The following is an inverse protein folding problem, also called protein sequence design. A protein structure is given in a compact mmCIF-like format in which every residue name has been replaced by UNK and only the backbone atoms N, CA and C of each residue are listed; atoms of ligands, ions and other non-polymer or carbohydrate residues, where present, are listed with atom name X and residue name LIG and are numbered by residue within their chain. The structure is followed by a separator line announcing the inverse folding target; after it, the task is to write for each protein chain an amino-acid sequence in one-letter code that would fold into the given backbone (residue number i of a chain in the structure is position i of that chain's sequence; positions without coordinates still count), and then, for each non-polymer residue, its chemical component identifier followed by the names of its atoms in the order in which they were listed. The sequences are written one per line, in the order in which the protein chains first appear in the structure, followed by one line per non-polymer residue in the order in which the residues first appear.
data_IF_362033359538
#
_entry.id   IF_362033359538
#
_cell.length_a   1.000
_cell.length_b   1.000
_cell.length_c   1.000
_cell.angle_alpha   90.00
_cell.angle_beta   90.00
_cell.angle_gamma   90.00
#
_symmetry.space_group_name_H-M   'P 1'
#
loop_
_entity.id
_entity.type
_entity.pdbx_description
1 polymer ?
#
# COMPACT_ATOMS: atom_id res chain seq x y z
N UNK A 1 76.72 19.04 -76.06
CA UNK A 1 76.51 20.12 -75.23
C UNK A 1 75.26 20.11 -74.32
N UNK A 2 75.83 20.03 -72.67
CA UNK A 2 75.16 19.90 -71.54
C UNK A 2 73.96 20.19 -71.80
N UNK A 3 72.51 19.73 -71.74
CA UNK A 3 72.33 19.81 -69.91
C UNK A 3 71.02 19.19 -69.38
N UNK A 4 71.05 18.11 -68.30
CA UNK A 4 69.92 17.69 -67.49
C UNK A 4 68.58 18.00 -67.19
N UNK A 5 68.06 17.68 -66.72
CA UNK A 5 67.34 17.42 -65.59
C UNK A 5 66.41 16.33 -64.79
N UNK A 6 65.94 15.76 -63.92
CA UNK A 6 66.16 15.01 -62.75
C UNK A 6 65.06 14.10 -62.69
N UNK A 7 64.71 12.55 -62.68
CA UNK A 7 63.55 11.74 -62.42
C UNK A 7 62.94 12.06 -60.90
N UNK A 8 61.59 11.90 -60.68
CA UNK A 8 60.47 11.44 -59.74
C UNK A 8 60.00 10.12 -59.50
N UNK A 9 60.28 9.94 -58.38
CA UNK A 9 59.43 8.07 -58.23
C UNK A 9 58.34 8.23 -57.77
N UNK A 10 57.41 6.69 -58.10
CA UNK A 10 56.58 6.30 -57.13
C UNK A 10 56.00 5.23 -57.51
N UNK A 11 56.52 3.82 -56.50
CA UNK A 11 56.42 2.51 -56.80
C UNK A 11 54.74 2.32 -56.48
N UNK A 12 54.43 0.66 -57.08
CA UNK A 12 53.32 0.05 -56.51
C UNK A 12 53.48 -1.56 -56.39
N UNK A 13 53.73 -2.26 -55.52
CA UNK A 13 54.08 -3.85 -55.61
C UNK A 13 52.69 -4.51 -55.28
N UNK A 14 52.87 -5.94 -55.67
CA UNK A 14 51.93 -6.85 -55.51
C UNK A 14 51.41 -6.84 -54.14
N UNK A 15 49.67 -7.26 -54.29
CA UNK A 15 48.92 -8.20 -53.17
C UNK A 15 49.12 -9.72 -52.93
N UNK A 16 49.41 -9.51 -51.87
CA UNK A 16 49.24 -11.27 -51.22
C UNK A 16 48.04 -11.94 -50.89
N UNK A 17 47.44 -12.69 -51.22
CA UNK A 17 46.50 -12.76 -50.52
C UNK A 17 46.08 -13.97 -49.53
N UNK A 18 45.96 -13.68 -48.02
CA UNK A 18 46.47 -14.69 -47.16
C UNK A 18 44.79 -15.26 -46.79
N UNK A 19 44.63 -16.89 -47.04
CA UNK A 19 43.51 -17.17 -46.36
C UNK A 19 43.41 -17.48 -44.69
N UNK A 20 42.29 -17.35 -44.14
CA UNK A 20 41.87 -17.37 -42.55
C UNK A 20 40.52 -18.42 -42.66
N UNK A 21 40.80 -19.80 -42.30
CA UNK A 21 39.96 -20.69 -42.13
C UNK A 21 39.23 -20.97 -40.57
N UNK A 22 38.10 -20.34 -40.03
CA UNK A 22 37.72 -20.37 -39.00
C UNK A 22 37.06 -21.52 -38.49
N UNK A 23 38.04 -22.17 -37.71
CA UNK A 23 36.91 -22.87 -36.78
C UNK A 23 36.25 -23.07 -36.08
N UNK A 24 34.50 -23.04 -35.91
CA UNK A 24 33.74 -22.87 -34.23
C UNK A 24 33.92 -24.46 -33.91
N UNK A 25 34.69 -23.85 -32.40
CA UNK A 25 33.96 -24.95 -31.52
C UNK A 25 32.20 -24.70 -31.24
N UNK A 26 31.65 -25.45 -31.43
CA UNK A 26 30.42 -25.51 -31.24
C UNK A 26 30.31 -26.12 -29.21
N UNK A 27 30.40 -25.30 -28.68
CA UNK A 27 30.29 -25.33 -26.85
C UNK A 27 28.34 -25.72 -26.77
N UNK A 28 27.96 -27.13 -26.14
CA UNK A 28 26.97 -27.58 -25.91
C UNK A 28 26.22 -26.32 -24.66
N UNK A 29 25.58 -25.61 -25.07
CA UNK A 29 24.41 -24.80 -24.32
C UNK A 29 23.30 -25.89 -23.62
N UNK A 30 24.02 -26.38 -21.96
CA UNK A 30 23.36 -26.97 -21.10
C UNK A 30 22.17 -26.19 -20.62
N UNK A 31 21.01 -25.96 -21.67
CA UNK A 31 19.91 -25.70 -20.94
C UNK A 31 19.76 -25.49 -19.72
N UNK A 32 19.71 -24.44 -18.86
CA UNK A 32 19.33 -24.48 -17.16
C UNK A 32 17.50 -24.33 -17.25
N UNK A 33 17.12 -25.11 -16.62
CA UNK A 33 15.85 -25.61 -16.23
C UNK A 33 15.08 -23.71 -16.04
N UNK A 34 14.96 -22.92 -16.52
CA UNK A 34 14.15 -21.84 -16.14
C UNK A 34 12.92 -21.72 -14.72
N UNK A 35 13.47 -21.64 -13.73
CA UNK A 35 12.44 -21.53 -12.24
C UNK A 35 11.48 -21.92 -12.62
N UNK A 36 10.79 -22.84 -12.33
CA UNK A 36 8.98 -22.40 -12.36
C UNK A 36 8.50 -21.31 -12.07
N UNK A 37 7.81 -20.89 -12.34
CA UNK A 37 6.79 -19.50 -11.84
C UNK A 37 6.18 -20.65 -10.32
N UNK A 38 6.23 -20.20 -9.40
CA UNK A 38 6.30 -21.09 -8.02
C UNK A 38 4.38 -20.44 -8.38
N UNK A 39 3.61 -21.59 -8.10
CA UNK A 39 2.00 -21.00 -8.29
C UNK A 39 1.83 -20.29 -7.23
N UNK A 40 1.26 -19.10 -7.06
CA UNK A 40 0.73 -18.24 -6.28
C UNK A 40 -0.24 -18.67 -5.10
N UNK A 41 0.38 -19.22 -4.24
CA UNK A 41 -0.62 -19.55 -2.62
C UNK A 41 -1.53 -19.03 -2.28
N UNK A 42 -2.49 -19.29 -2.06
CA UNK A 42 -3.98 -18.45 -1.64
C UNK A 42 -4.38 -19.55 -0.15
N UNK A 43 -4.51 -18.57 0.78
CA UNK A 43 -5.16 -18.87 2.06
C UNK A 43 -6.16 -18.22 2.45
N UNK A 44 -7.30 -18.70 2.04
CA UNK A 44 -8.74 -18.46 2.66
C UNK A 44 -8.95 -18.27 4.19
N UNK A 45 -9.27 -17.17 4.74
CA UNK A 45 -9.35 -16.69 6.59
C UNK A 45 -10.68 -17.85 6.53
N UNK A 46 -11.67 -18.14 5.95
CA UNK A 46 -12.91 -19.27 6.77
C UNK A 46 -11.77 -20.95 6.84
N UNK A 47 -10.83 -21.20 6.27
CA UNK A 47 -9.89 -22.21 6.46
C UNK A 47 -9.33 -22.61 7.68
N UNK A 48 -9.17 -21.35 8.22
CA UNK A 48 -8.65 -20.77 9.95
C UNK A 48 -9.59 -20.19 10.87
N UNK A 49 -10.70 -20.40 10.51
CA UNK A 49 -12.04 -20.47 10.99
C UNK A 49 -13.06 -18.83 11.39
N UNK A 50 -12.41 -18.32 10.35
CA UNK A 50 -13.24 -16.80 10.39
C UNK A 50 -14.74 -17.33 9.53
N UNK A 51 -15.98 -16.75 10.80
CA UNK A 51 -16.77 -17.05 10.40
C UNK A 51 -17.69 -15.45 9.81
N UNK A 52 -18.27 -15.83 8.78
CA UNK A 52 -18.93 -14.51 7.91
C UNK A 52 -20.55 -14.09 8.42
N UNK A 53 -20.75 -14.00 9.76
CA UNK A 53 -22.12 -13.32 10.68
C UNK A 53 -22.28 -12.08 10.74
N UNK A 54 -21.15 -11.22 10.14
CA UNK A 54 -21.27 -9.77 10.17
C UNK A 54 -21.59 -9.28 12.02
N UNK A 55 -20.92 -10.32 13.05
CA UNK A 55 -21.00 -10.45 14.39
C UNK A 55 -19.73 -10.79 14.97
N UNK A 56 -19.37 -12.09 14.90
CA UNK A 56 -18.01 -12.95 14.99
C UNK A 56 -16.70 -11.79 14.85
N UNK A 57 -16.16 -11.68 15.93
CA UNK A 57 -14.88 -10.95 15.67
C UNK A 57 -14.05 -11.66 14.75
N UNK A 58 -14.04 -11.71 13.72
CA UNK A 58 -12.43 -12.76 13.25
C UNK A 58 -11.18 -12.34 13.53
N UNK A 59 -10.85 -11.61 13.91
CA UNK A 59 -9.13 -10.77 14.25
C UNK A 59 -8.50 -11.76 14.35
N UNK A 60 -8.56 -12.83 15.39
CA UNK A 60 -7.10 -13.96 15.72
C UNK A 60 -7.59 -14.77 14.60
N UNK A 61 -8.34 -15.25 14.04
CA UNK A 61 -8.15 -16.10 12.55
C UNK A 61 -7.74 -15.25 11.43
N UNK A 62 -8.23 -14.54 11.04
CA UNK A 62 -7.34 -13.68 10.14
C UNK A 62 -5.89 -13.47 10.40
N UNK A 63 -5.80 -12.88 11.65
CA UNK A 63 -4.53 -12.84 12.07
C UNK A 63 -3.21 -14.43 11.80
N UNK A 64 -4.32 -14.82 12.46
CA UNK A 64 -3.54 -16.73 12.39
C UNK A 64 -3.49 -16.65 10.17
N UNK A 65 -4.25 -16.72 9.96
CA UNK A 65 -4.16 -16.90 8.37
C UNK A 65 -2.78 -16.30 7.77
N UNK A 66 -3.03 -15.08 8.01
CA UNK A 66 -1.44 -13.66 7.65
C UNK A 66 -0.02 -14.47 8.22
N UNK A 67 -0.24 -14.95 9.46
CA UNK A 67 0.69 -15.32 10.13
C UNK A 67 1.16 -17.11 9.58
N UNK A 68 0.24 -18.07 8.91
CA UNK A 68 0.24 -18.81 7.76
C UNK A 68 0.91 -18.43 6.77
N UNK A 69 0.44 -18.17 6.01
CA UNK A 69 1.27 -17.27 4.90
C UNK A 69 2.85 -16.67 4.94
N UNK A 70 2.59 -16.27 5.72
CA UNK A 70 4.27 -15.41 5.78
C UNK A 70 4.99 -16.91 6.29
N UNK A 71 4.72 -17.56 6.87
CA UNK A 71 5.60 -19.08 7.10
C UNK A 71 5.75 -19.65 5.80
N UNK A 72 4.94 -19.83 5.04
CA UNK A 72 5.02 -20.93 4.04
C UNK A 72 5.73 -19.58 3.15
N UNK A 73 6.57 -18.63 3.18
CA UNK A 73 7.28 -18.28 2.38
C UNK A 73 6.58 -16.92 1.67
N UNK A 74 5.26 -16.78 1.82
CA UNK A 74 4.48 -15.82 1.38
C UNK A 74 3.37 -16.07 0.76
N UNK A 75 2.07 -15.39 0.29
CA UNK A 75 0.71 -15.45 -0.47
C UNK A 75 0.20 -14.65 -0.05
N UNK A 76 -1.33 -15.51 -0.89
CA UNK A 76 -2.11 -14.03 -0.95
C UNK A 76 -3.04 -14.85 0.18
N UNK A 77 -3.57 -13.62 1.23
CA UNK A 77 -4.81 -14.06 2.08
C UNK A 77 -6.17 -13.56 1.58
N UNK A 78 -7.38 -14.40 1.55
CA UNK A 78 -8.76 -14.29 0.68
C UNK A 78 -9.56 -14.78 1.54
N UNK A 79 -9.99 -12.52 1.15
CA UNK A 79 -11.56 -12.89 1.96
C UNK A 79 -12.23 -13.19 1.46
N UNK A 80 -13.05 -14.43 1.19
CA UNK A 80 -14.11 -14.88 0.29
C UNK A 80 -15.48 -13.85 0.81
N UNK A 81 -16.33 -13.94 -0.49
CA UNK A 81 -17.70 -13.31 0.22
C UNK A 81 -18.33 -13.46 1.35
N UNK A 82 -18.97 -12.75 2.00
CA UNK A 82 -19.54 -12.59 3.31
C UNK A 82 -19.16 -11.12 3.78
N UNK A 83 -19.46 -11.21 5.23
CA UNK A 83 -19.04 -9.93 6.26
C UNK A 83 -18.39 -10.58 7.17
N UNK A 84 -17.27 -10.28 7.96
CA UNK A 84 -15.97 -10.46 8.39
C UNK A 84 -15.85 -9.37 9.02
N UNK A 85 -16.28 -8.96 10.66
CA UNK A 85 -16.06 -7.95 11.36
C UNK A 85 -14.44 -8.66 11.88
N UNK A 86 -13.70 -7.81 11.73
CA UNK A 86 -12.07 -7.60 12.58
C UNK A 86 -11.83 -6.31 13.78
N UNK A 87 -10.81 -6.61 14.30
CA UNK A 87 -9.81 -5.09 14.76
C UNK A 87 -8.80 -5.16 13.78
N UNK A 88 -8.01 -4.45 14.34
CA UNK A 88 -6.21 -4.88 14.02
C UNK A 88 -5.73 -5.93 12.96
N UNK A 89 -5.53 -5.88 12.20
CA UNK A 89 -4.63 -6.76 11.39
C UNK A 89 -3.23 -6.50 11.00
N UNK A 90 -2.35 -7.12 11.21
CA UNK A 90 -0.77 -6.92 10.66
C UNK A 90 -0.27 -7.61 9.68
N UNK A 91 -0.15 -7.30 8.53
CA UNK A 91 0.41 -8.03 7.21
C UNK A 91 1.81 -8.08 7.55
N UNK A 92 2.67 -8.89 6.53
CA UNK A 92 3.88 -9.72 6.75
C UNK A 92 4.66 -9.65 5.50
N UNK A 93 5.51 -9.17 5.33
CA UNK A 93 6.58 -9.25 3.99
C UNK A 93 5.93 -10.49 2.92
N UNK A 94 5.52 -10.12 1.89
CA UNK A 94 5.06 -11.50 0.66
C UNK A 94 3.92 -11.56 1.30
N UNK A 95 3.21 -11.37 1.86
CA UNK A 95 1.57 -11.19 2.26
C UNK A 95 0.53 -10.28 1.73
N UNK A 96 -0.28 -10.84 0.64
CA UNK A 96 -0.84 -9.96 -0.21
C UNK A 96 -2.11 -10.31 0.64
N UNK A 97 -3.14 -9.25 0.36
CA UNK A 97 -4.65 -9.29 0.48
C UNK A 97 -5.59 -9.27 -0.93
N UNK A 98 -6.56 -9.89 -0.70
CA UNK A 98 -7.03 -10.11 -1.69
C UNK A 98 -8.86 -10.23 -1.44
N UNK A 99 -9.75 -9.53 -1.48
CA UNK A 99 -10.76 -9.51 -1.01
C UNK A 99 -12.11 -9.62 -2.61
N UNK A 100 -12.12 -10.72 -2.42
CA UNK A 100 -13.13 -11.49 -3.34
C UNK A 100 -14.61 -10.20 -3.78
N UNK A 101 -15.36 -10.62 -4.61
CA UNK A 101 -16.88 -9.98 -5.13
C UNK A 101 -17.62 -9.75 -3.36
N UNK A 102 -17.97 -9.36 -2.94
CA UNK A 102 -19.02 -9.31 -2.00
C UNK A 102 -18.41 -9.88 -0.32
N UNK A 103 -17.14 -9.61 -0.45
CA UNK A 103 -16.56 -9.90 0.61
C UNK A 103 -16.95 -8.54 1.10
N UNK A 104 -16.73 -8.45 2.65
CA UNK A 104 -16.96 -7.09 3.86
C UNK A 104 -15.98 -7.37 4.22
N UNK A 105 -14.90 -6.86 4.59
CA UNK A 105 -14.07 -6.66 6.60
C UNK A 105 -14.59 -5.43 6.64
N UNK A 106 -14.91 -5.52 7.61
CA UNK A 106 -16.00 -4.55 8.59
C UNK A 106 -15.07 -4.28 9.98
N UNK A 107 -14.21 -3.21 10.33
CA UNK A 107 -13.78 -2.94 11.64
C UNK A 107 -15.54 -3.30 12.50
N UNK A 108 -14.61 -3.55 13.72
CA UNK A 108 -15.65 -3.31 14.84
C UNK A 108 -15.61 -2.00 15.20
N UNK A 109 -16.82 -1.78 16.05
CA UNK A 109 -17.44 -0.99 16.46
C UNK A 109 -16.54 -0.55 18.20
N UNK A 110 -16.19 -1.50 18.55
CA UNK A 110 -15.49 -1.67 19.96
C UNK A 110 -14.15 -1.16 19.65
N UNK A 111 -13.47 -0.08 19.92
CA UNK A 111 -12.36 0.39 19.65
C UNK A 111 -10.93 -0.64 20.40
N UNK A 112 -11.38 -1.26 21.79
CA UNK A 112 -10.54 -2.15 22.22
C UNK A 112 -9.76 -3.37 21.12
N UNK A 113 -10.64 -3.44 20.42
CA UNK A 113 -10.27 -4.21 19.28
C UNK A 113 -8.76 -4.01 18.80
N UNK A 114 -8.55 -3.29 18.73
CA UNK A 114 -7.74 -1.97 18.33
C UNK A 114 -6.51 -1.39 19.50
N UNK A 115 -5.70 -2.44 19.47
CA UNK A 115 -4.57 -2.28 20.61
C UNK A 115 -3.70 -1.13 20.35
N UNK A 116 -4.14 0.04 20.60
CA UNK A 116 -3.09 1.67 20.61
C UNK A 116 -2.00 1.28 20.62
N UNK A 117 -0.82 2.28 19.99
CA UNK A 117 0.57 2.41 20.07
C UNK A 117 1.11 3.69 19.68
N UNK A 118 1.94 3.48 18.90
CA UNK A 118 2.74 4.36 18.73
C UNK A 118 2.91 4.29 17.13
N UNK A 119 1.83 5.28 16.63
CA UNK A 119 1.40 5.26 14.83
C UNK A 119 1.65 6.81 14.43
N UNK A 120 1.58 7.15 13.12
CA UNK A 120 1.37 8.24 12.25
C UNK A 120 0.66 8.97 12.28
N UNK A 121 -0.12 9.79 12.51
CA UNK A 121 -1.38 10.60 12.52
C UNK A 121 -0.87 11.60 12.53
N UNK A 122 -2.03 12.37 11.47
CA UNK A 122 -1.93 14.17 11.36
C UNK A 122 -0.51 14.56 11.55
N UNK A 123 0.47 14.23 10.69
CA UNK A 123 1.63 14.65 10.80
C UNK A 123 2.99 14.27 11.75
N UNK A 124 2.24 13.86 12.84
CA UNK A 124 3.36 13.89 13.93
C UNK A 124 3.13 11.72 14.51
N UNK A 125 4.26 11.37 15.22
CA UNK A 125 3.52 10.28 15.88
C UNK A 125 2.98 10.51 16.84
N UNK A 126 1.66 9.78 17.24
CA UNK A 126 1.10 9.97 18.64
C UNK A 126 1.35 8.39 19.27
N UNK A 127 1.78 8.61 20.73
CA UNK A 127 2.72 7.55 20.98
C UNK A 127 1.20 6.64 21.40
N UNK A 128 0.17 6.63 21.69
CA UNK A 128 -0.84 6.15 21.79
C UNK A 128 -2.01 6.11 21.17
N UNK A 129 -2.26 5.39 19.66
CA UNK A 129 -3.78 5.86 19.29
C UNK A 129 -3.88 4.56 18.68
N UNK A 130 -5.34 3.97 18.46
CA UNK A 130 -5.52 3.00 17.23
C UNK A 130 -4.49 2.78 16.19
N UNK A 131 -4.34 1.44 15.51
CA UNK A 131 -3.50 1.03 14.40
C UNK A 131 -5.46 0.98 13.49
N UNK A 132 -4.81 1.28 12.19
CA UNK A 132 -5.71 1.13 11.09
C UNK A 132 -6.30 -0.58 11.36
N UNK A 133 -7.11 -0.66 10.55
CA UNK A 133 -7.72 -2.28 10.04
C UNK A 133 -6.98 -3.10 9.46
N UNK A 134 -6.19 -2.47 8.68
CA UNK A 134 -5.39 -2.98 7.79
C UNK A 134 -3.69 -2.55 8.00
N UNK A 135 -3.06 -3.15 8.96
CA UNK A 135 -1.82 -2.65 9.21
C UNK A 135 -0.46 -3.29 8.19
N UNK A 136 0.16 -2.00 7.91
CA UNK A 136 1.87 -3.19 6.65
C UNK A 136 2.61 -2.08 7.16
N UNK A 137 3.60 -2.65 7.32
CA UNK A 137 5.28 -1.52 7.65
C UNK A 137 6.33 -2.57 7.07
N UNK A 138 7.26 -1.73 6.02
CA UNK A 138 8.33 -2.68 5.44
C UNK A 138 8.11 -3.89 4.57
N UNK A 139 6.75 -3.90 3.57
CA UNK A 139 6.12 -4.47 2.96
C UNK A 139 6.28 -4.10 1.62
N UNK A 140 7.53 -4.55 1.27
CA UNK A 140 7.92 -4.37 -0.45
C UNK A 140 7.15 -5.58 -1.12
N UNK A 141 6.32 -4.99 -2.34
CA UNK A 141 5.56 -5.36 -3.22
C UNK A 141 4.14 -5.66 -3.01
N UNK A 142 3.73 -5.01 -2.05
CA UNK A 142 2.54 -5.72 -0.89
C UNK A 142 1.19 -5.12 -2.23
N UNK A 143 0.13 -6.24 -2.27
CA UNK A 143 -0.79 -5.86 -2.73
C UNK A 143 -1.99 -5.98 -2.23
N UNK A 144 -2.97 -4.74 -2.26
CA UNK A 144 -4.27 -4.71 -1.64
C UNK A 144 -5.32 -5.28 -2.91
N UNK A 145 -5.88 -6.40 -3.15
CA UNK A 145 -6.53 -6.14 -4.18
C UNK A 145 -8.02 -6.78 -4.24
N UNK A 146 -8.53 -6.80 -5.31
CA UNK A 146 -10.26 -7.25 -5.71
C UNK A 146 -11.03 -6.14 -5.14
N UNK A 147 -12.50 -6.81 -5.90
CA UNK A 147 -13.68 -6.26 -5.82
C UNK A 147 -14.81 -6.61 -4.83
N UNK A 148 -14.08 -6.74 -3.22
CA UNK A 148 -14.47 -6.35 -2.11
C UNK A 148 -14.72 -5.08 -1.19
N UNK A 149 -15.25 -5.04 0.04
CA UNK A 149 -15.19 -3.72 0.41
C UNK A 149 -14.58 -3.96 2.44
N UNK A 150 -13.41 -2.23 2.39
CA UNK A 150 -12.65 -2.24 3.73
C UNK A 150 -14.11 -1.29 4.08
N UNK A 151 -14.53 -1.86 5.21
CA UNK A 151 -15.86 -1.33 5.83
C UNK A 151 -15.62 -0.69 7.17
N UNK A 152 -15.69 0.75 7.23
CA UNK A 152 -15.16 1.09 8.71
C UNK A 152 -16.03 1.24 9.86
N UNK A 153 -17.50 0.71 9.57
CA UNK A 153 -18.62 1.02 10.34
C UNK A 153 -18.67 2.59 10.92
N UNK A 154 -18.36 3.08 10.22
CA UNK A 154 -17.55 4.79 10.91
C UNK A 154 -18.52 5.71 11.69
N UNK A 155 -20.26 5.44 11.08
CA UNK A 155 -21.46 6.14 11.77
C UNK A 155 -21.50 6.08 13.42
N UNK A 156 -21.62 5.30 14.15
CA UNK A 156 -21.32 5.30 15.81
C UNK A 156 -20.33 6.30 16.30
N UNK A 157 -19.17 6.02 15.31
CA UNK A 157 -17.68 6.71 15.78
C UNK A 157 -18.13 8.07 15.52
N UNK A 158 -18.64 8.27 14.16
CA UNK A 158 -18.82 9.58 13.99
C UNK A 158 -19.66 10.51 14.98
N UNK A 159 -20.97 9.63 15.32
CA UNK A 159 -22.00 10.45 15.84
C UNK A 159 -21.56 10.25 17.71
N UNK A 160 -20.40 9.71 17.31
CA UNK A 160 -19.81 9.95 19.06
C UNK A 160 -18.55 11.34 19.35
N UNK A 161 -18.27 11.21 17.92
CA UNK A 161 -17.11 12.53 17.58
C UNK A 161 -18.01 13.98 17.72
N UNK A 162 -19.23 13.40 16.96
CA UNK A 162 -19.81 14.88 17.14
C UNK A 162 -20.29 15.44 18.34
N UNK A 163 -21.04 14.35 18.93
CA UNK A 163 -21.20 14.30 19.96
C UNK A 163 -20.53 15.23 21.60
N UNK A 164 -19.32 14.73 21.58
CA UNK A 164 -18.25 15.42 22.36
C UNK A 164 -17.16 16.30 21.57
N UNK A 165 -17.51 16.60 20.74
CA UNK A 165 -16.93 17.70 20.53
C UNK A 165 -18.28 19.14 20.76
N UNK A 166 -19.72 18.77 19.89
CA UNK A 166 -20.17 20.11 20.22
C UNK A 166 -20.98 19.86 21.74
N UNK A 167 -20.51 18.57 22.79
CA UNK A 167 -20.76 19.17 24.22
C UNK A 167 -19.36 19.96 25.13
N UNK A 168 -18.11 19.90 23.94
CA UNK A 168 -17.26 20.57 24.61
C UNK A 168 -17.14 21.71 25.06
N UNK A 169 -16.33 22.79 26.39
CA UNK A 169 -16.46 24.09 26.36
C UNK A 169 -16.12 24.88 25.20
N UNK A 170 -15.66 24.54 24.68
CA UNK A 170 -15.06 25.02 23.25
C UNK A 170 -14.67 24.00 22.12
N UNK A 171 -15.69 24.29 21.36
CA UNK A 171 -15.87 22.95 20.32
C UNK A 171 -14.86 23.19 18.90
N UNK A 172 -13.98 24.63 19.17
CA UNK A 172 -13.01 25.08 17.75
C UNK A 172 -12.03 24.48 18.41
N UNK A 173 -11.37 24.20 19.83
CA UNK A 173 -10.40 23.43 19.72
C UNK A 173 -10.52 22.02 20.50
N UNK A 174 -11.57 21.41 19.96
CA UNK A 174 -11.69 19.96 20.40
C UNK A 174 -11.11 19.00 19.50
N UNK A 175 -10.22 18.40 20.39
CA UNK A 175 -9.01 17.51 19.31
C UNK A 175 -9.09 16.56 18.77
N UNK A 176 -9.28 16.52 17.57
CA UNK A 176 -9.17 15.32 16.25
C UNK A 176 -9.11 14.35 16.87
N UNK A 177 -7.37 14.21 17.00
CA UNK A 177 -7.46 12.79 17.88
C UNK A 177 -7.96 12.03 19.02
N UNK A 178 -8.72 12.87 19.38
CA UNK A 178 -9.34 12.52 21.13
C UNK A 178 -10.08 11.33 21.28
N UNK A 179 -10.44 10.82 20.22
CA UNK A 179 -10.98 9.74 19.54
C UNK A 179 -10.41 8.62 18.80
N UNK A 180 -10.02 7.63 19.82
CA UNK A 180 -8.58 6.50 18.89
C UNK A 180 -9.44 6.00 17.66
N UNK A 181 -10.03 6.44 16.93
CA UNK A 181 -10.47 6.41 15.58
C UNK A 181 -10.23 5.29 14.84
N UNK A 182 -10.47 4.06 14.31
CA UNK A 182 -9.04 3.45 13.58
C UNK A 182 -9.20 3.69 11.65
N UNK A 183 -8.28 3.86 11.08
CA UNK A 183 -8.10 3.72 9.51
C UNK A 183 -8.28 2.67 9.15
N UNK A 184 -8.95 2.38 7.71
CA UNK A 184 -9.16 1.37 6.82
C UNK A 184 -7.42 0.68 6.62
N UNK A 185 -6.80 1.68 6.30
CA UNK A 185 -5.32 1.08 5.86
C UNK A 185 -4.38 1.71 6.35
N UNK A 186 -3.14 1.56 6.57
CA UNK A 186 -1.53 2.33 6.95
C UNK A 186 -0.83 1.30 6.36
N UNK A 187 -0.54 2.01 5.24
CA UNK A 187 0.97 1.33 4.90
C UNK A 187 2.16 2.08 5.01
N UNK A 188 3.07 1.24 5.88
CA UNK A 188 4.81 2.28 6.22
C UNK A 188 5.42 1.90 5.46
N UNK A 189 6.37 2.87 4.99
CA UNK A 189 7.85 2.29 4.45
C UNK A 189 8.11 1.38 3.46
N UNK A 190 7.31 1.08 2.89
CA UNK A 190 6.83 0.18 1.74
C UNK A 190 7.03 0.83 0.63
N UNK A 191 8.10 -0.54 -0.75
CA UNK A 191 8.25 -0.25 -1.56
C UNK A 191 7.60 -0.90 -2.66
N UNK A 192 6.77 -0.43 -3.74
CA UNK A 192 6.21 -1.24 -4.76
C UNK A 192 4.68 -1.43 -4.34
N UNK A 193 4.64 -0.81 -3.81
CA UNK A 193 2.58 -0.92 -3.38
C UNK A 193 1.64 -1.11 -4.14
N UNK A 194 0.51 -2.20 -4.37
CA UNK A 194 -0.43 -1.79 -5.35
C UNK A 194 -1.72 -2.48 -4.44
N UNK A 195 -2.44 -0.48 -4.60
CA UNK A 195 -3.91 -0.96 -4.12
C UNK A 195 -4.77 -0.98 -5.12
N UNK A 196 -6.00 -2.32 -5.65
CA UNK A 196 -6.34 -2.53 -7.01
C UNK A 196 -8.10 -3.03 -7.09
N UNK A 197 -8.94 -2.27 -7.25
CA UNK A 197 -10.55 -2.64 -7.64
C UNK A 197 -11.38 -2.26 -6.20
N UNK A 198 -10.56 -2.11 -5.06
CA UNK A 198 -11.19 -2.10 -3.75
C UNK A 198 -11.82 -1.21 -3.12
N UNK A 199 -13.17 -1.16 -2.75
CA UNK A 199 -13.97 -0.17 -1.80
C UNK A 199 -13.30 -0.04 -0.55
N UNK A 200 -13.27 1.42 -0.41
CA UNK A 200 -12.80 1.28 0.86
C UNK A 200 -14.24 2.38 1.70
N UNK A 201 -15.23 1.75 2.49
CA UNK A 201 -16.16 2.45 3.11
C UNK A 201 -16.37 2.56 4.46
N UNK A 202 -17.19 3.98 4.53
CA UNK A 202 -17.85 4.24 6.29
C UNK A 202 -16.25 4.20 7.08
N UNK A 203 -15.53 4.25 7.08
CA UNK A 203 -14.00 4.94 7.56
C UNK A 203 -14.13 5.92 8.57
N UNK A 204 -13.76 5.25 10.02
CA UNK A 204 -13.82 5.84 11.27
C UNK A 204 -12.53 7.06 11.14
N UNK A 205 -11.87 6.98 10.42
CA UNK A 205 -10.87 7.92 10.24
C UNK A 205 -10.89 8.26 8.84
N UNK A 206 -9.12 8.39 8.86
CA UNK A 206 -8.80 7.78 7.02
C UNK A 206 -8.93 6.81 6.58
N UNK A 207 -9.28 7.06 5.24
CA UNK A 207 -9.28 5.71 4.38
C UNK A 207 -8.14 4.74 4.20
N UNK A 208 -7.32 5.70 3.06
CA UNK A 208 -5.68 4.66 2.83
C UNK A 208 -4.47 5.71 3.33
N UNK A 209 -4.06 5.45 4.61
CA UNK A 209 -3.32 6.22 4.94
C UNK A 209 -1.36 5.43 4.25
N UNK A 210 -0.63 6.28 3.49
CA UNK A 210 0.41 5.50 2.67
C UNK A 210 1.74 6.93 3.27
N UNK A 211 2.52 6.09 4.17
CA UNK A 211 3.41 6.91 4.99
C UNK A 211 4.73 6.08 4.64
N UNK A 212 5.59 7.36 3.87
CA UNK A 212 7.51 7.16 3.88
C UNK A 212 7.26 6.08 2.78
N UNK A 213 6.35 5.66 1.76
CA UNK A 213 6.00 4.68 0.71
C UNK A 213 6.78 5.31 -0.77
N UNK A 214 7.39 4.49 -1.35
CA UNK A 214 7.99 4.66 -2.55
C UNK A 214 7.17 3.88 -3.75
N UNK A 215 7.14 4.50 -5.04
CA UNK A 215 6.66 3.46 -6.61
C UNK A 215 4.90 2.82 -5.74
N UNK A 216 4.21 3.44 -5.57
CA UNK A 216 3.15 3.53 -5.11
C UNK A 216 2.05 3.26 -6.57
N UNK A 217 0.84 2.36 -6.73
CA UNK A 217 0.00 2.28 -7.21
C UNK A 217 -1.69 2.29 -6.72
N UNK A 218 -2.92 3.53 -6.98
CA UNK A 218 -3.67 3.29 -6.52
C UNK A 218 -4.61 3.10 -7.49
N UNK A 219 -5.19 2.12 -8.01
CA UNK A 219 -6.34 2.24 -8.85
C UNK A 219 -7.70 1.46 -8.84
N UNK A 220 -8.28 2.04 -9.85
CA UNK A 220 -10.07 1.40 -9.67
C UNK A 220 -10.74 0.93 -8.32
N UNK A 221 -9.81 2.12 -7.63
CA UNK A 221 -10.33 2.05 -6.22
C UNK A 221 -11.58 2.59 -5.92
N UNK A 222 -12.42 2.74 -5.06
CA UNK A 222 -13.68 3.49 -4.17
C UNK A 222 -13.34 4.43 -2.75
N UNK A 223 -13.78 4.79 -2.65
CA UNK A 223 -13.50 6.15 -1.65
C UNK A 223 -14.90 6.46 -1.20
N UNK A 224 -15.98 6.06 -0.35
CA UNK A 224 -17.26 6.16 -0.13
C UNK A 224 -17.50 6.64 1.64
N UNK A 225 -18.22 7.73 1.66
CA UNK A 225 -19.00 7.89 2.67
C UNK A 225 -20.41 7.74 2.30
N UNK A 226 -21.31 7.47 3.03
CA UNK A 226 -22.82 7.80 2.38
C UNK A 226 -23.58 8.81 2.87
N UNK A 227 -24.30 9.27 1.13
CA UNK A 227 -24.89 10.41 0.99
C UNK A 227 -25.61 10.96 2.33
N UNK A 228 -26.47 10.19 2.73
CA UNK A 228 -27.09 10.40 4.12
C UNK A 228 -26.62 10.89 5.33
N UNK A 229 -24.75 11.26 5.42
CA UNK A 229 -24.31 11.45 6.16
C UNK A 229 -23.56 12.96 6.25
N UNK A 230 -24.29 13.34 7.04
CA UNK A 230 -23.36 15.27 6.74
C UNK A 230 -21.95 15.36 6.51
N UNK A 231 -21.61 14.91 7.40
CA UNK A 231 -19.64 15.31 7.49
C UNK A 231 -19.16 13.84 8.29
N UNK A 232 -18.61 13.42 7.86
CA UNK A 232 -17.70 12.15 8.62
C UNK A 232 -16.46 12.85 8.69
N UNK A 233 -16.45 12.81 10.03
CA UNK A 233 -15.07 13.58 10.41
C UNK A 233 -13.14 13.28 10.24
N UNK A 234 -12.61 13.58 9.26
CA UNK A 234 -11.56 13.24 8.98
C UNK A 234 -11.69 11.97 7.77
N UNK A 235 -12.46 11.87 7.21
CA UNK A 235 -12.77 11.20 6.23
C UNK A 235 -11.61 11.18 5.11
N UNK A 236 -10.83 11.67 5.01
CA UNK A 236 -9.75 11.70 4.17
C UNK A 236 -9.89 10.67 3.24
N UNK A 237 -9.80 10.62 1.29
CA UNK A 237 -9.56 9.55 0.99
C UNK A 237 -8.29 8.58 0.41
N UNK A 238 -7.16 9.84 0.33
CA UNK A 238 -6.20 8.79 0.23
C UNK A 238 -5.08 10.12 1.05
N UNK A 239 -4.30 9.66 1.79
CA UNK A 239 -3.44 10.44 2.52
C UNK A 239 -1.64 10.04 2.00
N UNK A 240 -1.55 10.67 1.46
CA UNK A 240 0.15 10.56 0.79
C UNK A 240 1.56 11.31 1.76
N UNK A 241 1.55 10.71 2.87
CA UNK A 241 2.49 11.25 3.90
C UNK A 241 4.04 11.10 3.59
N UNK A 242 4.43 11.86 3.11
CA UNK A 242 6.23 11.56 2.91
C UNK A 242 6.40 10.58 1.83
N UNK A 243 5.20 10.52 0.42
CA UNK A 243 5.53 9.12 0.02
C UNK A 243 6.45 9.96 -1.69
N UNK A 244 6.88 8.92 -2.36
CA UNK A 244 7.08 9.62 -3.66
C UNK A 244 7.07 8.91 -4.80
N UNK A 245 6.65 8.89 -6.06
CA UNK A 245 6.82 7.67 -7.31
C UNK A 245 5.25 7.92 -7.23
N UNK A 246 4.04 8.35 -6.54
CA UNK A 246 2.72 7.79 -7.05
C UNK A 246 1.99 8.10 -7.87
N UNK A 247 1.13 6.56 -8.15
CA UNK A 247 0.26 6.78 -9.46
C UNK A 247 -1.37 6.69 -9.00
N UNK A 248 -1.90 7.67 -8.82
CA UNK A 248 -3.80 7.50 -8.98
C UNK A 248 -4.51 7.62 -10.00
N UNK A 249 -5.29 6.45 -10.29
CA UNK A 249 -6.12 6.51 -11.77
C UNK A 249 -7.00 5.91 -11.42
N UNK A 250 -7.96 5.81 -12.27
CA UNK A 250 -9.35 5.07 -12.33
C UNK A 250 -10.25 5.16 -10.75
N UNK A 251 -9.67 6.04 -9.70
CA UNK A 251 -10.20 5.92 -8.88
C UNK A 251 -11.79 6.94 -8.50
N UNK A 252 -12.85 6.25 -7.72
CA UNK A 252 -14.20 7.22 -7.28
C UNK A 252 -13.73 7.76 -5.84
N UNK A 253 -14.20 9.14 -5.49
CA UNK A 253 -14.03 9.59 -4.48
C UNK A 253 -15.21 10.33 -4.25
N UNK A 254 -16.53 9.43 -3.17
CA UNK A 254 -17.40 10.39 -2.27
C UNK A 254 -17.18 10.39 -0.77
N UNK A 255 -16.14 11.37 -0.54
CA UNK A 255 -15.79 11.17 1.09
C UNK A 255 -16.11 12.78 1.70
N UNK A 256 -16.51 13.53 2.68
CA UNK A 256 -16.47 14.45 3.06
C UNK A 256 -15.44 15.33 4.18
N UNK A 257 -14.57 14.80 3.04
CA UNK A 257 -12.99 15.62 4.05
C UNK A 257 -12.19 15.23 2.44
N UNK A 258 -10.96 15.91 2.34
CA UNK A 258 -10.32 15.78 1.04
C UNK A 258 -9.68 14.67 0.21
N UNK A 259 -10.48 14.33 -0.86
CA UNK A 259 -10.02 13.69 -1.54
C UNK A 259 -8.97 12.56 -1.47
N UNK A 260 -8.23 13.72 -2.10
CA UNK A 260 -6.26 12.76 -1.93
C UNK A 260 -5.49 14.52 -0.95
N UNK A 261 -5.37 14.05 0.02
CA UNK A 261 -4.31 14.72 1.02
C UNK A 261 -2.76 14.45 0.67
N UNK A 262 -1.88 15.28 -0.10
CA UNK A 262 -0.15 15.05 -0.16
C UNK A 262 -0.24 16.21 1.51
N UNK A 263 0.74 14.99 2.06
CA UNK A 263 1.34 15.54 3.24
C UNK A 263 2.68 15.17 3.59
N UNK A 264 3.30 15.64 4.75
CA UNK A 264 4.44 15.69 4.95
C UNK A 264 4.84 16.00 6.52
N UNK A 265 5.87 17.00 7.23
CA UNK A 265 5.53 17.42 8.44
C UNK A 265 4.85 18.27 9.10
N UNK A 266 4.68 18.53 10.24
CA UNK A 266 3.26 19.03 9.93
C UNK A 266 4.18 20.89 11.26
N UNK A 267 3.55 21.46 11.47
CA UNK A 267 3.68 22.94 12.55
C UNK A 267 5.12 24.00 12.16
N UNK A 268 5.75 24.60 13.40
CA UNK A 268 6.84 25.30 13.49
C UNK A 268 8.04 24.50 12.93
N UNK A 269 7.94 22.99 13.22
CA UNK A 269 9.30 22.59 13.64
C UNK A 269 9.66 21.19 12.64
N UNK A 270 8.70 22.04 11.21
CA UNK A 270 8.36 20.82 10.28
C UNK A 270 9.46 20.50 9.59
N UNK A 271 10.46 21.58 9.53
CA UNK A 271 11.97 21.41 8.86
C UNK A 271 12.68 20.41 9.70
N UNK A 272 12.54 20.36 10.73
CA UNK A 272 13.45 19.20 11.73
C UNK A 272 13.03 17.87 12.35
N UNK A 273 11.53 18.02 11.48
CA UNK A 273 11.13 16.54 11.98
C UNK A 273 11.70 15.31 11.16
N UNK A 274 12.89 14.68 11.48
CA UNK A 274 13.41 13.81 10.65
C UNK A 274 12.53 12.31 10.53
N UNK A 275 11.90 12.42 11.19
CA UNK A 275 10.28 11.10 10.73
C UNK A 275 9.24 11.56 9.25
N UNK A 276 9.68 12.80 8.87
CA UNK A 276 9.49 13.31 7.51
C UNK A 276 10.21 14.30 6.76
N UNK A 277 11.32 13.28 6.36
CA UNK A 277 12.35 14.00 5.73
C UNK A 277 12.17 14.66 4.48
N UNK A 278 12.63 15.47 3.99
CA UNK A 278 12.27 16.23 2.69
C UNK A 278 12.36 14.89 1.41
N UNK A 279 11.83 15.38 0.58
CA UNK A 279 11.83 14.16 -0.64
C UNK A 279 13.64 14.27 -0.65
N UNK A 280 14.47 13.32 -1.47
CA UNK A 280 15.55 13.63 -2.30
C UNK A 280 15.22 14.56 -3.66
#
# INVERSE_FOLDING_TARGET
MSIRTEETSMQNQFKLRRAITLSMLAAPFLARPLPALAALKHFAITDFGAVADGATVNTAAIQKTIDHAAAQGGGTVVVPAGVFVSGALFLKLKVNLHLEQGAVLRCSTDLSHFPAGRTRIEGHFAPNFNPALINANGCDGLRLSGAGTLDGAGRPIWDMFWRLRNAAPDPHNFKNIGIPRARLALIERSNGVTVDGLTFKDSQFWNLHLYRCQQVTVRNARFVVPDDYHQAPSSDGIDLDSCQHVLVEGCYFSVTDDCIAAKGSKGPNALSDTDSPSSP
#
